data_IF_042755386672
#
_entry.id   IF_042755386672
#
_cell.length_a   1.000
_cell.length_b   1.000
_cell.length_c   1.000
_cell.angle_alpha   90.00
_cell.angle_beta   90.00
_cell.angle_gamma   90.00
#
_symmetry.space_group_name_H-M   'P 1'
#
loop_
_entity.id
_entity.type
_entity.pdbx_description
1 polymer ?
#
# COMPACT_ATOMS: atom_id res chain seq x y z
N UNK A 1 -6.27 -3.69 1.83
CA UNK A 1 -6.25 -4.99 3.53
C UNK A 1 -6.36 -4.43 4.58
N UNK A 2 -7.27 -5.39 5.33
CA UNK A 2 -7.86 -5.28 6.12
C UNK A 2 -7.20 -5.56 7.64
N UNK A 3 -6.74 -4.63 8.85
CA UNK A 3 -6.12 -4.84 9.52
C UNK A 3 -6.81 -5.91 10.25
N UNK A 4 -8.08 -5.72 11.36
CA UNK A 4 -8.27 -5.78 12.30
C UNK A 4 -9.17 -7.47 11.80
N UNK A 5 -9.25 -8.54 12.65
CA UNK A 5 -9.47 -10.19 12.80
C UNK A 5 -10.68 -10.40 13.57
N UNK A 6 -11.42 -11.13 13.56
CA UNK A 6 -12.17 -11.36 14.72
C UNK A 6 -11.70 -12.85 14.75
N UNK A 7 -10.68 -13.53 15.34
CA UNK A 7 -10.49 -15.05 15.99
C UNK A 7 -9.60 -14.94 14.14
N UNK A 8 -9.69 -16.05 13.12
CA UNK A 8 -9.27 -15.98 11.69
C UNK A 8 -9.89 -15.37 10.24
N UNK A 9 -10.53 -14.46 10.94
CA UNK A 9 -11.97 -14.20 10.14
C UNK A 9 -11.75 -12.31 9.73
N UNK A 10 -10.95 -11.91 8.62
CA UNK A 10 -10.49 -10.24 8.48
C UNK A 10 -11.90 -9.71 8.79
N UNK A 11 -12.08 -8.86 9.93
CA UNK A 11 -13.29 -7.76 10.49
C UNK A 11 -13.52 -6.82 9.57
N UNK A 12 -14.24 -6.94 8.69
CA UNK A 12 -14.44 -6.29 7.75
C UNK A 12 -15.03 -4.85 7.69
N UNK A 13 -15.78 -4.11 9.17
CA UNK A 13 -16.10 -3.12 9.85
C UNK A 13 -15.11 -1.76 9.57
N UNK A 14 -13.87 -2.04 9.59
CA UNK A 14 -13.19 -1.02 9.75
C UNK A 14 -12.21 -0.97 7.91
N UNK A 15 -12.48 -1.47 6.89
CA UNK A 15 -12.18 -1.56 5.60
C UNK A 15 -10.46 -1.80 5.13
N UNK A 16 -10.05 -1.18 4.41
CA UNK A 16 -9.12 -0.59 4.16
C UNK A 16 -7.85 0.26 4.56
N UNK A 17 -6.71 -0.22 5.15
CA UNK A 17 -5.64 0.23 5.92
C UNK A 17 -4.55 0.99 5.07
N UNK A 18 -4.14 1.77 4.82
CA UNK A 18 -2.62 2.62 4.12
C UNK A 18 -1.55 1.98 4.62
N UNK A 19 -1.48 1.74 6.46
CA UNK A 19 -0.30 1.76 6.83
C UNK A 19 -0.43 -0.42 6.62
N UNK A 20 -1.15 -0.89 6.62
CA UNK A 20 -0.95 -2.17 6.27
C UNK A 20 -0.42 -2.25 4.86
N UNK A 21 -1.52 -1.86 3.84
CA UNK A 21 -0.71 -1.90 2.37
C UNK A 21 0.50 -1.12 2.17
N UNK A 22 1.37 -0.16 2.81
CA UNK A 22 2.35 0.10 3.14
C UNK A 22 3.51 -0.71 3.62
N UNK A 23 3.52 -1.89 4.39
CA UNK A 23 3.92 -3.09 4.63
C UNK A 23 3.85 -3.77 4.26
N UNK A 24 2.70 -4.44 3.55
CA UNK A 24 2.65 -5.23 1.96
C UNK A 24 3.66 -5.10 0.53
N UNK A 25 3.49 -3.75 0.39
CA UNK A 25 4.21 -3.26 -0.58
C UNK A 25 5.55 -3.47 -0.19
N UNK A 26 6.30 -3.26 0.90
CA UNK A 26 7.56 -3.68 1.16
C UNK A 26 8.00 -5.16 1.13
N UNK A 27 6.71 -5.72 1.58
CA UNK A 27 7.04 -7.62 1.31
C UNK A 27 7.06 -8.21 0.50
N UNK A 28 6.05 -7.55 -0.78
CA UNK A 28 5.81 -7.77 -2.24
C UNK A 28 7.15 -7.19 -2.76
N UNK A 29 7.88 -5.99 -2.57
CA UNK A 29 9.24 -5.94 -3.28
C UNK A 29 10.45 -6.69 -2.29
N UNK A 30 10.78 -6.84 -1.30
CA UNK A 30 11.33 -8.01 -0.98
C UNK A 30 11.23 -8.96 -1.50
N UNK A 31 10.17 -9.52 -2.08
CA UNK A 31 10.45 -10.91 -2.47
C UNK A 31 10.82 -10.96 -3.77
N UNK A 32 10.17 -9.71 -4.69
CA UNK A 32 10.81 -9.82 -5.89
C UNK A 32 12.09 -9.49 -6.28
N UNK A 33 12.96 -8.90 -5.07
CA UNK A 33 14.15 -9.17 -5.23
C UNK A 33 14.66 -10.46 -5.11
N UNK A 34 14.26 -11.35 -4.81
CA UNK A 34 15.08 -12.86 -4.51
C UNK A 34 14.22 -13.74 -5.75
N UNK A 35 12.83 -12.94 -5.98
CA UNK A 35 12.45 -13.64 -7.60
C UNK A 35 11.58 -12.63 -8.20
N UNK A 36 12.39 -11.77 -9.18
CA UNK A 36 12.20 -10.63 -10.12
C UNK A 36 10.68 -11.31 -11.01
N UNK A 37 10.94 -12.64 -11.22
CA UNK A 37 10.06 -12.66 -12.41
C UNK A 37 8.68 -13.66 -11.76
N UNK A 38 8.51 -13.01 -10.67
CA UNK A 38 7.39 -13.85 -10.09
C UNK A 38 6.08 -12.80 -10.52
N UNK A 39 5.36 -13.28 -11.06
CA UNK A 39 4.16 -12.38 -11.94
C UNK A 39 3.30 -12.13 -10.55
N UNK A 40 2.83 -13.07 -9.40
CA UNK A 40 1.91 -12.69 -8.30
C UNK A 40 2.58 -11.84 -7.73
N UNK A 41 3.72 -11.70 -7.24
CA UNK A 41 4.61 -10.50 -6.02
C UNK A 41 4.54 -9.01 -6.95
N UNK A 42 4.70 -9.28 -8.60
CA UNK A 42 4.81 -7.91 -9.45
C UNK A 42 3.13 -7.48 -9.22
N UNK A 43 2.02 -8.29 -9.28
CA UNK A 43 0.86 -7.75 -9.49
C UNK A 43 0.81 -7.24 -8.16
N UNK A 44 0.45 -7.98 -7.07
CA UNK A 44 0.45 -7.48 -5.94
C UNK A 44 1.23 -6.06 -5.41
N UNK A 45 2.55 -5.96 -5.80
CA UNK A 45 3.39 -4.73 -5.68
C UNK A 45 2.74 -3.45 -6.44
N UNK A 46 1.97 -3.95 -7.80
CA UNK A 46 1.45 -2.59 -8.92
C UNK A 46 0.04 -2.35 -7.94
N UNK A 47 -0.77 -3.33 -7.26
CA UNK A 47 -1.65 -2.91 -6.98
C UNK A 47 -1.70 -2.06 -5.40
N UNK A 48 -0.52 -2.42 -4.54
CA UNK A 48 -0.10 -1.97 -3.11
C UNK A 48 0.34 -0.36 -3.81
N UNK A 49 1.12 -0.18 -4.56
CA UNK A 49 1.80 1.21 -5.09
C UNK A 49 0.24 1.82 -5.85
N UNK A 50 -0.81 1.50 -6.41
CA UNK A 50 -1.76 2.51 -6.85
C UNK A 50 -2.44 2.72 -5.44
N UNK A 51 -2.64 1.73 -4.60
CA UNK A 51 -3.72 2.48 -3.48
C UNK A 51 -2.88 3.30 -2.88
N UNK A 52 -1.47 3.09 -2.59
CA UNK A 52 -0.74 4.36 -1.95
C UNK A 52 -0.61 5.23 -2.30
N UNK A 53 -0.48 5.62 -3.81
CA UNK A 53 -0.68 6.96 -4.79
C UNK A 53 -2.12 7.82 -4.75
N UNK A 54 -3.01 6.50 -4.54
CA UNK A 54 -4.46 7.37 -4.35
C UNK A 54 -4.37 7.79 -3.29
N UNK A 55 -4.10 6.95 -2.39
CA UNK A 55 -3.77 7.45 -0.84
C UNK A 55 -3.34 9.29 -0.46
N UNK A 56 -2.39 9.45 -1.28
CA UNK A 56 -1.87 10.16 -1.00
C UNK A 56 -2.33 11.77 -1.34
N UNK A 57 -2.47 12.86 -0.35
CA UNK A 57 -3.02 14.01 -0.39
C UNK A 57 -1.88 15.02 -1.41
N UNK A 58 -2.33 16.25 -1.67
CA UNK A 58 -1.61 16.94 -2.36
C UNK A 58 -0.13 17.18 -1.62
N UNK A 59 -0.48 17.13 -0.44
CA UNK A 59 0.94 18.26 0.36
C UNK A 59 1.39 17.14 0.54
N UNK A 60 1.47 15.77 0.68
CA UNK A 60 2.34 14.89 0.56
C UNK A 60 1.62 13.79 2.01
N UNK A 61 0.74 14.11 2.73
CA UNK A 61 0.45 13.58 3.51
C UNK A 61 -0.70 12.13 2.89
N UNK A 62 -0.83 11.48 3.70
CA UNK A 62 -2.20 9.80 3.37
C UNK A 62 -2.84 10.14 4.30
N UNK A 63 -4.19 9.38 3.51
CA UNK A 63 -5.32 8.71 3.94
C UNK A 63 -4.95 8.04 4.93
N UNK A 64 -5.84 7.40 5.97
CA UNK A 64 -5.07 5.90 6.66
C UNK A 64 -6.10 4.79 5.99
N UNK A 65 -7.91 5.34 6.01
CA UNK A 65 -8.57 4.29 6.25
C UNK A 65 -9.38 4.29 4.79
N UNK A 66 -9.76 3.21 3.79
CA UNK A 66 -10.72 3.36 2.59
C UNK A 66 -12.21 2.55 3.33
N UNK A 67 -13.20 3.04 3.17
CA UNK A 67 -14.43 1.63 3.43
C UNK A 67 -14.12 1.37 2.24
N UNK A 68 -15.29 0.16 1.59
CA UNK A 68 -15.34 -0.95 0.64
C UNK A 68 -16.13 0.28 -0.37
N UNK A 69 -17.15 0.85 -0.08
CA UNK A 69 -17.32 1.91 -1.44
C UNK A 69 -16.40 2.85 -1.92
N UNK A 70 -14.97 2.86 -1.79
CA UNK A 70 -13.81 3.75 -2.02
C UNK A 70 -13.66 5.24 -1.82
N UNK A 71 -14.92 5.79 -0.31
CA UNK A 71 -14.69 6.57 0.36
C UNK A 71 -13.84 6.40 1.08
N UNK A 72 -13.15 7.74 1.65
CA UNK A 72 -12.06 7.82 2.49
C UNK A 72 -12.98 8.08 3.88
N UNK A 73 -12.03 7.46 4.63
CA UNK A 73 -13.24 7.36 6.74
C UNK A 73 -11.99 8.52 6.79
N UNK A 74 -11.12 9.08 6.87
CA UNK A 74 -10.47 10.21 7.62
C UNK A 74 -9.92 11.38 6.47
N UNK A 75 -9.71 12.41 7.13
CA UNK A 75 -9.55 13.77 6.50
C UNK A 75 -7.87 13.19 6.10
N UNK A 76 -7.12 13.08 7.24
CA UNK A 76 -5.67 12.80 7.21
C UNK A 76 -5.28 11.78 8.03
N UNK A 77 -4.40 10.92 7.74
CA UNK A 77 -4.01 9.63 8.61
C UNK A 77 -3.39 10.18 9.57
N UNK A 78 -2.75 9.53 10.66
CA UNK A 78 -1.58 9.76 11.80
C UNK A 78 -0.24 9.83 11.20
N UNK A 79 0.56 10.41 11.78
CA UNK A 79 2.13 10.57 11.73
C UNK A 79 2.73 8.96 11.52
N UNK A 80 2.22 8.34 12.31
CA UNK A 80 2.87 6.95 11.89
C UNK A 80 2.46 6.25 10.54
N UNK A 81 0.96 6.25 10.50
CA UNK A 81 0.52 5.68 9.02
C UNK A 81 1.10 6.74 8.00
N UNK A 82 1.36 8.37 7.69
CA UNK A 82 1.59 9.22 6.86
C UNK A 82 3.33 8.64 6.61
N UNK A 83 4.12 8.52 7.84
CA UNK A 83 5.57 8.10 8.02
C UNK A 83 5.94 6.74 7.04
N UNK A 84 5.45 5.93 7.46
CA UNK A 84 5.20 4.30 6.92
C UNK A 84 5.25 4.61 5.74
N UNK A 85 3.70 5.16 4.93
CA UNK A 85 3.59 5.27 3.61
C UNK A 85 4.66 5.71 2.66
N UNK A 86 5.51 6.70 3.40
CA UNK A 86 6.52 7.84 2.48
C UNK A 86 7.53 6.56 2.79
N UNK A 87 8.02 5.83 3.84
CA UNK A 87 9.33 4.90 4.23
C UNK A 87 8.92 4.02 2.89
N UNK A 88 7.57 3.18 2.47
CA UNK A 88 7.55 2.44 1.85
C UNK A 88 7.84 2.54 0.26
N UNK A 89 7.32 4.11 0.02
CA UNK A 89 7.36 4.46 -1.32
C UNK A 89 8.85 4.97 -1.64
N UNK A 90 9.61 5.63 -0.28
CA UNK A 90 11.19 5.48 -0.86
C UNK A 90 12.21 4.60 -1.06
N UNK A 91 11.64 3.16 -0.47
CA UNK A 91 12.11 1.66 -0.41
C UNK A 91 12.16 1.27 -1.88
N UNK A 92 10.39 1.72 -1.91
CA UNK A 92 10.39 1.06 -3.56
C UNK A 92 11.00 1.96 -4.51
N UNK A 93 11.39 3.18 -4.50
CA UNK A 93 12.58 4.11 -5.22
C UNK A 93 13.85 3.40 -5.46
N UNK A 94 14.35 3.13 -4.44
CA UNK A 94 15.88 2.59 -4.01
C UNK A 94 15.94 1.17 -4.79
N UNK A 95 14.82 0.19 -4.57
CA UNK A 95 15.02 -1.01 -5.18
C UNK A 95 14.34 -1.36 -5.97
N UNK A 96 13.64 -0.75 -7.17
CA UNK A 96 13.57 -0.95 -8.29
C UNK A 96 11.51 -1.10 -8.64
N UNK A 97 11.71 -0.11 -8.16
CA UNK A 97 10.04 0.48 -8.19
C UNK A 97 9.58 0.62 -9.85
N UNK A 98 10.61 0.90 -10.49
CA UNK A 98 10.95 1.60 -11.75
C UNK A 98 9.55 0.60 -13.09
N UNK A 99 10.01 -0.75 -12.64
CA UNK A 99 8.69 -1.89 -13.79
C UNK A 99 7.32 -2.22 -12.88
N UNK A 100 7.53 -1.57 -11.53
CA UNK A 100 6.12 -1.52 -11.34
C UNK A 100 5.74 -0.29 -11.90
N UNK A 101 6.29 1.05 -11.64
CA UNK A 101 5.32 2.34 -12.17
C UNK A 101 5.11 2.20 -13.28
N UNK A 102 5.74 1.68 -14.15
CA UNK A 102 5.60 1.68 -15.90
C UNK A 102 4.32 0.60 -15.99
N UNK A 103 4.41 -0.66 -14.97
CA UNK A 103 3.02 -1.03 -15.27
C UNK A 103 1.47 -0.61 -14.53
N UNK A 104 1.94 0.53 -13.65
CA UNK A 104 0.56 1.09 -13.05
C UNK A 104 0.13 1.79 -14.15
N UNK A 105 1.08 2.34 -14.90
CA UNK A 105 0.68 3.70 -15.93
C UNK A 105 0.20 2.59 -17.16
N UNK A 106 0.49 1.56 -17.63
CA UNK A 106 -0.27 0.90 -18.46
C UNK A 106 -1.84 0.53 -18.40
#
# INVERSE_FOLDING_TARGET
MIQHAIENVPNRTFGYCTDDVARAFMVALAHLRLAPSDKLSQRLASTYLAFLAHAQLDDGRFHNFMDYDRTWLDDIGTHDSCGRAIWALGYGKEHGVSIIITRVRE
#
